data_IF_979045298216
#
_entry.id   IF_979045298216
#
_cell.length_a   1.000
_cell.length_b   1.000
_cell.length_c   1.000
_cell.angle_alpha   90.00
_cell.angle_beta   90.00
_cell.angle_gamma   90.00
#
_symmetry.space_group_name_H-M   'P 1'
#
loop_
_entity.id
_entity.type
_entity.pdbx_description
1 polymer ?
#
# COMPACT_ATOMS: atom_id res chain seq x y z
N UNK A 1 -46.56 20.49 19.99
CA UNK A 1 -45.81 20.86 19.05
C UNK A 1 -44.53 20.04 19.63
N UNK A 2 -43.81 19.18 20.31
CA UNK A 2 -43.01 18.83 20.89
C UNK A 2 -42.30 17.35 19.76
N UNK A 3 -43.21 16.52 19.66
CA UNK A 3 -43.04 15.63 18.64
C UNK A 3 -42.83 15.50 17.45
N UNK A 4 -43.89 16.30 16.94
CA UNK A 4 -43.43 16.97 15.40
C UNK A 4 -42.23 17.66 15.47
N UNK A 5 -41.88 18.46 15.77
CA UNK A 5 -40.19 18.90 15.74
C UNK A 5 -38.70 17.84 16.24
N UNK A 6 -39.18 16.33 17.14
CA UNK A 6 -38.76 15.20 16.99
C UNK A 6 -38.31 14.77 16.10
N UNK A 7 -39.93 14.60 15.24
CA UNK A 7 -40.14 13.58 14.02
C UNK A 7 -39.59 14.29 13.43
N UNK A 8 -39.29 15.87 13.08
CA UNK A 8 -38.28 16.44 11.74
C UNK A 8 -37.34 16.23 12.00
N UNK A 9 -36.60 15.95 13.13
CA UNK A 9 -35.46 16.27 13.49
C UNK A 9 -34.55 15.12 12.99
N UNK A 10 -35.50 13.83 13.01
CA UNK A 10 -35.09 12.51 12.94
C UNK A 10 -35.39 12.05 11.65
N UNK A 11 -35.73 12.43 10.82
CA UNK A 11 -36.21 11.99 9.40
C UNK A 11 -35.15 13.32 8.42
N UNK A 12 -34.61 14.21 9.14
CA UNK A 12 -33.75 14.70 8.65
C UNK A 12 -32.29 14.04 8.82
N UNK A 13 -31.98 13.35 9.67
CA UNK A 13 -31.26 12.91 10.16
C UNK A 13 -30.69 11.49 9.56
N UNK A 14 -31.96 10.63 9.13
CA UNK A 14 -32.12 9.52 8.28
C UNK A 14 -31.80 9.89 6.65
N UNK A 15 -32.37 11.43 6.48
CA UNK A 15 -32.36 11.70 5.09
C UNK A 15 -30.47 12.10 4.51
N UNK A 16 -29.50 12.18 5.64
CA UNK A 16 -28.32 12.69 5.78
C UNK A 16 -27.52 11.23 5.74
N UNK A 17 -27.62 10.11 6.26
CA UNK A 17 -27.35 8.35 6.40
C UNK A 17 -27.12 8.02 5.15
N UNK A 18 -28.12 8.78 4.06
CA UNK A 18 -28.00 8.26 2.42
C UNK A 18 -26.88 8.44 1.73
N UNK A 19 -25.64 8.81 2.73
CA UNK A 19 -24.30 9.17 1.69
C UNK A 19 -23.97 7.88 1.17
N UNK A 20 -23.80 8.19 -0.45
CA UNK A 20 -22.78 7.32 -1.44
C UNK A 20 -21.75 6.43 -0.63
N UNK A 21 -21.65 4.75 -0.60
CA UNK A 21 -21.21 4.27 0.05
C UNK A 21 -19.51 4.01 -0.78
N UNK A 22 -19.60 4.88 -2.24
CA UNK A 22 -18.63 5.05 -2.85
C UNK A 22 -17.24 5.34 -2.11
N UNK A 23 -17.16 5.68 -0.67
CA UNK A 23 -16.00 6.31 -0.76
C UNK A 23 -15.26 5.44 -0.06
N UNK A 24 -15.25 3.95 0.55
CA UNK A 24 -14.77 3.06 0.65
C UNK A 24 -13.99 2.21 -0.40
N UNK A 25 -12.71 2.46 0.09
CA UNK A 25 -12.01 1.23 -1.47
C UNK A 25 -12.97 -0.31 -1.27
N UNK A 26 -12.39 -0.48 -2.51
CA UNK A 26 -13.43 -2.47 -2.48
C UNK A 26 -11.71 -2.35 -1.91
N UNK A 27 -12.25 -3.70 -0.84
CA UNK A 27 -11.05 -4.65 -0.34
C UNK A 27 -10.16 -5.54 -1.51
N UNK A 28 -9.41 -5.70 -1.58
CA UNK A 28 -8.37 -6.42 -2.55
C UNK A 28 -8.33 -7.75 -1.74
N UNK A 29 -9.09 -8.84 -2.57
CA UNK A 29 -8.56 -10.43 -2.50
C UNK A 29 -6.81 -10.55 -1.77
N UNK A 30 -6.41 -9.92 -2.71
CA UNK A 30 -4.65 -10.07 -2.86
C UNK A 30 -4.22 -8.73 -2.39
N UNK A 31 -3.10 -8.36 -1.40
CA UNK A 31 -2.80 -7.12 -0.84
C UNK A 31 -1.29 -7.25 -1.10
N UNK A 32 -0.28 -6.94 -2.01
CA UNK A 32 0.88 -6.36 -1.93
C UNK A 32 1.28 -5.36 -1.40
N UNK A 33 2.43 -5.91 -0.06
CA UNK A 33 2.98 -4.71 1.01
C UNK A 33 4.49 -4.28 0.75
N UNK A 34 4.49 -3.37 0.24
CA UNK A 34 6.26 -2.74 -0.12
C UNK A 34 6.34 -2.02 1.11
N UNK A 35 7.59 -2.01 1.94
CA UNK A 35 8.06 -1.19 3.13
C UNK A 35 9.32 -1.17 2.87
N UNK A 36 10.14 0.20 3.10
CA UNK A 36 11.71 0.13 2.79
C UNK A 36 11.88 -0.03 4.60
N UNK A 37 13.06 -0.24 4.77
CA UNK A 37 13.61 -0.04 5.79
C UNK A 37 13.90 0.72 7.25
N UNK A 38 13.87 1.72 6.48
CA UNK A 38 13.65 3.19 7.21
C UNK A 38 11.96 3.83 7.28
N UNK A 39 11.82 4.03 8.62
CA UNK A 39 10.20 4.71 8.79
C UNK A 39 10.03 5.91 7.96
N UNK A 40 10.78 6.79 8.46
CA UNK A 40 10.60 7.93 7.68
C UNK A 40 11.03 8.32 6.24
N UNK A 41 11.50 7.06 5.17
CA UNK A 41 11.78 6.72 3.69
C UNK A 41 13.16 7.76 3.80
N UNK A 42 13.81 8.27 4.14
CA UNK A 42 14.99 9.41 4.20
C UNK A 42 16.33 8.10 4.03
N UNK A 43 16.80 8.30 2.79
CA UNK A 43 18.08 7.83 3.20
C UNK A 43 19.11 8.84 2.75
N UNK A 44 20.30 9.03 2.61
CA UNK A 44 21.68 9.39 2.23
C UNK A 44 21.94 9.05 0.81
N UNK A 45 22.95 9.61 -0.13
CA UNK A 45 23.31 9.14 -1.27
C UNK A 45 24.15 8.45 -1.41
N UNK A 46 24.27 6.96 -1.70
CA UNK A 46 24.65 5.30 -1.82
C UNK A 46 24.30 4.82 -0.40
N UNK A 47 23.08 5.05 0.25
CA UNK A 47 22.87 4.36 1.25
C UNK A 47 22.12 3.39 0.90
N UNK A 48 22.46 1.96 1.35
CA UNK A 48 21.62 0.56 0.98
C UNK A 48 20.38 0.85 1.17
N UNK A 49 19.54 0.26 0.00
CA UNK A 49 17.48 0.51 0.42
C UNK A 49 17.24 -0.82 0.49
N UNK A 50 16.60 -1.52 1.99
CA UNK A 50 15.79 -2.81 1.62
C UNK A 50 14.57 -2.40 1.51
N UNK A 51 14.10 -2.90 0.86
CA UNK A 51 12.80 -2.94 0.70
C UNK A 51 12.34 -4.47 1.13
N UNK A 52 10.94 -4.75 1.73
CA UNK A 52 10.41 -5.91 2.12
C UNK A 52 8.97 -6.16 1.67
N UNK A 53 8.92 -7.15 0.83
CA UNK A 53 7.32 -6.76 0.50
C UNK A 53 6.65 -8.45 0.54
N UNK A 54 5.89 -8.01 1.34
CA UNK A 54 5.00 -8.84 1.38
C UNK A 54 3.35 -9.21 0.96
N UNK A 55 3.10 -10.11 0.35
CA UNK A 55 1.72 -10.91 -0.33
C UNK A 55 0.74 -11.42 0.74
N UNK A 56 -0.37 -10.67 1.20
CA UNK A 56 -1.63 -11.11 1.93
C UNK A 56 -2.65 -11.80 1.13
N UNK A 57 -3.41 -12.73 1.64
CA UNK A 57 -4.81 -12.80 0.90
C UNK A 57 -5.51 -12.98 2.08
N UNK A 58 -6.62 -12.42 1.90
CA UNK A 58 -7.74 -12.12 3.00
C UNK A 58 -6.70 -11.76 4.21
N UNK A 59 -5.73 -10.56 4.21
CA UNK A 59 -4.99 -10.32 5.34
C UNK A 59 -3.97 -11.84 6.01
N UNK A 60 -4.13 -12.50 5.55
CA UNK A 60 -2.74 -13.71 5.78
C UNK A 60 -1.65 -13.87 4.50
N UNK A 61 -0.76 -13.81 4.96
CA UNK A 61 0.80 -14.55 4.39
C UNK A 61 0.72 -15.34 3.74
N UNK A 62 0.59 -15.06 2.35
CA UNK A 62 0.31 -15.95 0.79
C UNK A 62 1.98 -16.08 0.54
N UNK A 63 2.12 -17.44 0.74
CA UNK A 63 3.18 -18.62 0.74
C UNK A 63 3.33 -19.11 -0.45
N UNK A 64 4.66 -19.48 -1.43
CA UNK A 64 4.73 -20.10 -2.79
C UNK A 64 4.39 -19.40 -3.91
N UNK A 65 4.26 -18.04 -3.80
CA UNK A 65 3.93 -16.95 -5.03
C UNK A 65 4.73 -16.47 -5.65
N UNK A 66 4.67 -16.11 -7.14
CA UNK A 66 5.50 -15.63 -7.31
C UNK A 66 5.30 -14.39 -7.94
N UNK A 67 6.22 -13.13 -7.21
CA UNK A 67 6.34 -11.74 -7.39
C UNK A 67 7.04 -11.57 -8.65
N UNK A 68 6.54 -10.38 -9.61
CA UNK A 68 7.52 -9.58 -10.57
C UNK A 68 7.61 -8.56 -10.19
N UNK A 69 8.73 -7.71 -10.00
CA UNK A 69 8.88 -6.54 -9.57
C UNK A 69 9.86 -5.50 -10.86
N UNK A 70 9.92 -5.36 -10.17
CA UNK A 70 11.15 -3.51 -10.75
C UNK A 70 11.67 -2.72 -9.82
N UNK A 71 12.78 -2.52 -9.96
CA UNK A 71 13.59 -1.47 -8.84
C UNK A 71 14.20 -0.69 -9.91
N UNK A 72 14.44 0.76 -9.06
CA UNK A 72 14.94 2.23 -9.92
C UNK A 72 14.52 3.31 -9.45
N UNK A 73 14.88 4.22 -10.34
CA UNK A 73 14.46 5.81 -9.99
C UNK A 73 13.14 6.05 -10.36
N UNK A 74 12.55 7.15 -9.54
CA UNK A 74 11.05 7.02 -9.72
C UNK A 74 10.88 7.85 -10.95
N UNK A 75 9.91 7.78 -12.01
CA UNK A 75 9.67 8.15 -13.29
C UNK A 75 10.63 8.03 -14.55
N UNK A 76 11.69 6.91 -13.76
CA UNK A 76 12.88 6.59 -15.16
C UNK A 76 12.43 5.24 -15.28
N UNK A 77 13.27 4.33 -16.39
CA UNK A 77 13.50 3.07 -16.96
C UNK A 77 13.88 2.31 -15.68
N UNK A 78 13.48 1.13 -15.16
CA UNK A 78 13.75 0.45 -13.88
C UNK A 78 15.13 -0.53 -14.77
N UNK A 79 16.19 -0.14 -13.38
CA UNK A 79 17.25 -0.45 -12.97
C UNK A 79 17.41 -1.83 -13.36
N UNK A 80 16.59 -2.67 -12.86
CA UNK A 80 16.53 -3.88 -12.41
C UNK A 80 14.76 -4.47 -12.82
N UNK A 81 14.86 -5.30 -13.31
CA UNK A 81 13.39 -6.14 -13.56
C UNK A 81 13.73 -7.42 -13.33
N UNK A 82 12.85 -8.05 -12.48
CA UNK A 82 13.14 -9.44 -11.82
C UNK A 82 11.39 -10.13 -11.44
N UNK A 83 11.73 -11.76 -10.91
CA UNK A 83 11.35 -11.91 -10.31
C UNK A 83 11.25 -13.50 -9.67
N UNK A 84 10.74 -13.22 -8.28
CA UNK A 84 11.23 -14.48 -7.32
C UNK A 84 9.93 -14.84 -6.29
N UNK A 85 9.96 -15.98 -5.98
CA UNK A 85 9.27 -16.56 -5.07
C UNK A 85 9.43 -16.48 -4.07
N UNK A 86 8.10 -15.98 -3.35
CA UNK A 86 7.85 -15.75 -2.02
C UNK A 86 7.15 -16.38 -1.31
N UNK A 87 8.10 -17.32 -0.97
CA UNK A 87 8.37 -18.80 -0.39
C UNK A 87 7.42 -18.87 0.90
N UNK A 88 8.15 -18.15 2.22
CA UNK A 88 7.26 -17.74 3.64
C UNK A 88 5.91 -16.69 3.37
N UNK A 89 5.64 -16.25 2.62
CA UNK A 89 4.62 -14.45 2.12
C UNK A 89 5.30 -13.15 2.03
N UNK A 90 6.69 -13.54 3.09
CA UNK A 90 7.31 -12.33 2.73
C UNK A 90 8.59 -12.59 1.91
N UNK A 91 9.37 -11.71 1.44
CA UNK A 91 10.52 -11.31 0.58
C UNK A 91 11.52 -10.14 0.85
N UNK A 92 12.58 -10.09 0.83
CA UNK A 92 13.09 -8.47 0.61
C UNK A 92 14.17 -8.15 -0.35
N UNK A 93 14.41 -7.27 -0.94
CA UNK A 93 14.85 -6.93 -2.44
C UNK A 93 16.03 -5.72 -1.41
N UNK A 94 16.96 -5.97 -1.81
CA UNK A 94 18.37 -4.68 -1.78
C UNK A 94 18.54 -4.23 -3.24
N UNK A 95 18.79 -2.81 -2.47
CA UNK A 95 19.16 -1.27 -3.83
C UNK A 95 20.50 -1.03 -2.93
N UNK A 96 21.44 -0.47 -3.90
CA UNK A 96 22.52 -0.13 -3.29
C UNK A 96 22.80 1.26 -3.19
N UNK A 97 21.38 2.15 -2.97
CA UNK A 97 21.03 3.78 -3.00
C UNK A 97 20.99 4.32 -4.10
N UNK A 98 20.79 5.96 -3.94
CA UNK A 98 21.06 6.74 -5.30
C UNK A 98 21.90 7.19 -4.76
N UNK A 99 22.64 7.77 -6.26
CA UNK A 99 24.21 8.62 -6.18
C UNK A 99 23.82 9.95 -6.71
N UNK A 100 22.72 10.25 -6.21
CA UNK A 100 21.77 11.91 -6.70
C UNK A 100 20.54 11.51 -6.30
N UNK A 101 20.67 13.20 -5.83
CA UNK A 101 19.02 12.79 -5.00
C UNK A 101 17.79 12.37 -5.59
N UNK A 102 16.85 12.26 -5.11
CA UNK A 102 16.02 11.54 -6.03
C UNK A 102 14.80 10.32 -4.82
N UNK A 103 13.96 9.86 -5.33
CA UNK A 103 13.10 8.63 -5.10
C UNK A 103 13.43 7.05 -5.68
N UNK A 104 13.76 6.31 -4.80
CA UNK A 104 13.56 4.85 -5.42
C UNK A 104 12.26 4.09 -5.54
N UNK A 105 12.03 3.30 -6.28
CA UNK A 105 10.79 2.65 -6.15
C UNK A 105 11.26 0.95 -7.12
#
# INVERSE_FOLDING_TARGET
MGNVRQMTILFSLLFISFGNPNAQPPEQFIKVVVAPDHTNWEYRLGEPVKFTISVLQNGNLLKNTTVRYELGPEKLPAAKKDSLVVASGTLSVESAGMQTSGFIR
#
